data_IF_670246038904
#
_entry.id   IF_670246038904
#
_cell.length_a   1.000
_cell.length_b   1.000
_cell.length_c   1.000
_cell.angle_alpha   90.00
_cell.angle_beta   90.00
_cell.angle_gamma   90.00
#
_symmetry.space_group_name_H-M   'P 1'
#
loop_
_entity.id
_entity.type
_entity.pdbx_description
1 polymer ?
#
# COMPACT_ATOMS: atom_id res chain seq x y z
N UNK A 1 -17.63 19.07 -3.59
CA UNK A 1 -16.57 19.60 -4.65
C UNK A 1 -15.42 18.77 -4.42
N UNK A 2 -14.82 18.35 -5.84
CA UNK A 2 -14.00 16.81 -5.76
C UNK A 2 -12.27 17.57 -5.92
N UNK A 3 -11.82 16.65 -4.67
CA UNK A 3 -9.95 17.17 -4.41
C UNK A 3 -9.61 15.91 -5.41
N UNK A 4 -8.24 16.53 -6.34
CA UNK A 4 -7.92 15.44 -7.28
C UNK A 4 -6.32 15.82 -6.68
N UNK A 5 -5.71 14.62 -6.77
CA UNK A 5 -4.18 14.86 -6.91
C UNK A 5 -3.45 14.46 -8.73
N UNK A 6 -2.67 15.48 -8.82
CA UNK A 6 -2.27 15.52 -10.12
C UNK A 6 -0.49 15.29 -10.15
N UNK A 7 -0.21 14.70 -11.32
CA UNK A 7 1.51 14.89 -11.37
C UNK A 7 1.58 15.82 -12.49
N UNK A 8 2.37 16.57 -12.61
CA UNK A 8 2.83 17.93 -13.91
C UNK A 8 3.96 16.74 -14.83
N UNK A 9 3.90 16.51 -16.08
CA UNK A 9 4.25 16.02 -16.77
C UNK A 9 5.94 17.25 -16.89
N UNK A 10 5.76 18.00 -16.68
CA UNK A 10 6.38 19.29 -16.91
C UNK A 10 7.69 19.73 -15.93
N UNK A 11 6.96 19.28 -14.90
CA UNK A 11 8.31 19.64 -13.82
C UNK A 11 8.23 18.42 -12.86
N UNK A 12 7.34 17.31 -12.70
CA UNK A 12 7.43 16.09 -12.35
C UNK A 12 6.76 16.61 -10.65
N UNK A 13 6.03 17.68 -10.31
CA UNK A 13 5.69 17.82 -9.24
C UNK A 13 4.62 16.94 -8.90
N UNK A 14 3.93 16.65 -7.88
CA UNK A 14 2.65 15.92 -7.10
C UNK A 14 2.13 17.14 -6.50
N UNK A 15 0.93 17.74 -6.83
CA UNK A 15 -0.08 18.19 -5.99
C UNK A 15 -1.90 18.16 -5.80
N UNK A 16 -2.00 18.25 -4.82
CA UNK A 16 -3.43 18.32 -4.80
C UNK A 16 -4.37 19.76 -4.96
N UNK A 17 -5.46 19.46 -6.03
CA UNK A 17 -6.33 20.58 -6.46
C UNK A 17 -8.00 20.49 -6.19
N UNK A 18 -8.47 21.23 -5.49
CA UNK A 18 -9.68 21.42 -5.16
C UNK A 18 -10.53 22.22 -6.70
N UNK A 19 -11.45 21.29 -7.49
CA UNK A 19 -11.50 21.55 -9.09
C UNK A 19 -13.20 22.18 -8.43
N UNK A 20 -13.56 23.15 -8.91
CA UNK A 20 -14.35 23.94 -8.86
C UNK A 20 -15.34 24.23 -10.20
N UNK A 21 -16.47 23.62 -10.46
CA UNK A 21 -17.46 23.64 -11.62
C UNK A 21 -16.30 23.01 -12.86
N UNK A 22 -16.05 24.25 -13.87
CA UNK A 22 -15.32 23.90 -15.05
C UNK A 22 -14.06 24.72 -14.81
N UNK A 23 -13.32 24.71 -14.01
CA UNK A 23 -11.70 25.38 -14.26
C UNK A 23 -11.17 24.26 -14.88
N UNK A 24 -10.10 24.78 -15.67
CA UNK A 24 -9.32 24.18 -16.20
C UNK A 24 -7.90 24.11 -14.96
N UNK A 25 -7.47 23.06 -14.50
CA UNK A 25 -6.05 22.90 -13.79
C UNK A 25 -4.71 23.19 -14.17
N UNK A 26 -4.46 23.95 -13.61
CA UNK A 26 -2.69 24.09 -13.90
C UNK A 26 -1.81 23.79 -12.83
N UNK A 27 -0.32 23.37 -13.35
CA UNK A 27 0.09 23.46 -12.48
C UNK A 27 0.94 24.45 -11.57
N UNK A 28 0.70 24.51 -9.94
CA UNK A 28 1.32 25.55 -9.04
C UNK A 28 2.90 26.32 -9.28
N UNK A 29 3.72 25.44 -9.88
CA UNK A 29 5.19 25.87 -10.12
C UNK A 29 5.22 26.36 -11.52
N UNK A 30 4.58 25.36 -12.61
CA UNK A 30 5.24 26.08 -13.74
C UNK A 30 4.24 26.55 -14.41
N UNK A 31 2.98 26.69 -14.23
CA UNK A 31 1.86 27.25 -14.85
C UNK A 31 1.15 26.45 -15.90
N UNK A 32 1.72 25.41 -15.98
CA UNK A 32 1.46 24.43 -17.65
C UNK A 32 0.29 23.86 -17.07
N UNK A 33 -0.30 23.58 -17.84
CA UNK A 33 -1.96 22.62 -17.95
C UNK A 33 -1.52 20.79 -18.45
N UNK A 34 -0.15 21.06 -18.76
CA UNK A 34 0.45 19.52 -19.04
C UNK A 34 0.40 18.35 -17.80
N UNK A 35 -1.10 18.07 -17.39
CA UNK A 35 -1.06 17.36 -15.79
C UNK A 35 -2.02 15.97 -16.15
N UNK A 36 -1.37 15.16 -15.51
CA UNK A 36 -1.58 13.72 -15.29
C UNK A 36 -2.52 13.55 -13.92
N UNK A 37 -3.98 13.24 -14.24
CA UNK A 37 -4.79 13.25 -12.59
C UNK A 37 -4.20 11.69 -12.40
N UNK A 38 -3.67 11.59 -10.84
CA UNK A 38 -3.26 10.44 -10.34
C UNK A 38 -4.95 9.90 -9.97
N UNK A 39 -5.14 8.42 -9.92
CA UNK A 39 -6.00 7.74 -9.28
C UNK A 39 -5.03 7.10 -8.31
N UNK A 40 -5.77 7.55 -6.94
CA UNK A 40 -5.27 6.21 -5.65
C UNK A 40 -5.85 5.12 -5.92
N UNK A 41 -4.98 4.01 -5.48
CA UNK A 41 -5.77 2.69 -5.49
C UNK A 41 -6.64 2.97 -3.96
N UNK A 42 -7.63 2.22 -4.29
CA UNK A 42 -8.74 1.95 -3.24
C UNK A 42 -8.36 0.93 -2.57
N UNK A 43 -8.56 1.17 -1.09
CA UNK A 43 -8.55 0.46 -0.21
C UNK A 43 -9.85 -0.12 -0.17
N UNK A 44 -9.74 -1.96 -0.80
CA UNK A 44 -10.98 -2.40 -0.67
C UNK A 44 -11.05 -3.65 -0.25
N UNK A 45 -12.22 -3.19 1.49
CA UNK A 45 -12.76 -3.90 2.12
C UNK A 45 -13.75 -5.08 1.87
N UNK A 46 -13.69 -6.47 1.35
CA UNK A 46 -14.18 -7.36 1.13
C UNK A 46 -14.02 -8.86 2.39
N UNK A 47 -15.42 -9.49 2.27
CA UNK A 47 -15.40 -10.62 3.10
C UNK A 47 -14.39 -11.86 2.73
N UNK A 48 -14.39 -11.62 1.41
CA UNK A 48 -13.33 -12.73 0.57
C UNK A 48 -11.94 -11.98 0.71
N UNK A 49 -12.02 -11.03 0.24
CA UNK A 49 -10.71 -10.54 1.04
C UNK A 49 -9.92 -10.40 2.37
N UNK A 50 -10.97 -10.63 3.68
CA UNK A 50 -10.23 -10.52 4.39
C UNK A 50 -10.20 -11.98 5.06
N UNK A 51 -11.06 -13.15 4.44
CA UNK A 51 -11.44 -14.57 4.41
C UNK A 51 -9.58 -15.11 4.14
N UNK A 52 -9.06 -14.41 2.68
CA UNK A 52 -7.92 -14.95 2.02
C UNK A 52 -6.54 -14.34 2.99
N UNK A 53 -6.32 -13.05 3.30
CA UNK A 53 -5.64 -12.65 4.27
C UNK A 53 -5.33 -13.03 5.74
N UNK A 54 -6.56 -14.10 6.41
CA UNK A 54 -6.50 -14.76 7.68
C UNK A 54 -5.72 -16.14 7.09
N UNK A 55 -6.54 -16.61 6.40
CA UNK A 55 -5.99 -17.63 5.64
C UNK A 55 -4.07 -17.62 5.29
N UNK A 56 -3.53 -16.66 4.56
CA UNK A 56 -2.12 -16.58 4.30
C UNK A 56 -1.41 -16.15 5.70
N UNK A 57 -2.16 -15.44 6.92
CA UNK A 57 -1.61 -15.30 8.49
C UNK A 57 -1.74 -16.62 9.03
N UNK A 58 -2.31 -17.92 9.21
CA UNK A 58 -2.36 -18.76 9.21
C UNK A 58 -1.85 -19.74 8.96
N UNK A 59 -0.84 -19.73 7.86
CA UNK A 59 0.10 -20.14 7.21
C UNK A 59 1.39 -19.92 7.57
N UNK A 60 1.83 -18.45 7.95
CA UNK A 60 2.91 -18.17 8.17
C UNK A 60 3.23 -18.41 9.52
N UNK A 61 1.64 -18.50 10.60
CA UNK A 61 1.67 -19.02 12.14
C UNK A 61 2.15 -20.20 12.20
N UNK A 62 1.92 -21.08 11.53
CA UNK A 62 2.14 -22.71 11.39
C UNK A 62 3.48 -22.91 10.83
N UNK A 63 4.46 -22.00 9.63
CA UNK A 63 5.74 -22.00 9.74
C UNK A 63 6.64 -21.89 10.26
N UNK A 64 6.23 -20.64 10.77
CA UNK A 64 6.81 -20.11 12.00
C UNK A 64 6.71 -21.08 13.55
N UNK A 65 5.73 -21.56 13.99
CA UNK A 65 5.57 -22.93 14.57
C UNK A 65 6.58 -23.73 14.58
N UNK A 66 6.86 -24.43 13.62
CA UNK A 66 7.22 -25.52 12.95
C UNK A 66 8.58 -24.85 13.17
N UNK A 67 9.33 -23.97 12.67
CA UNK A 67 10.87 -22.91 13.00
C UNK A 67 11.19 -23.28 14.33
N UNK A 68 10.33 -22.68 15.32
CA UNK A 68 10.88 -23.03 16.76
C UNK A 68 10.71 -24.35 17.53
N UNK A 69 9.33 -24.92 16.89
CA UNK A 69 9.68 -26.32 17.12
C UNK A 69 11.11 -27.05 16.79
N UNK A 70 11.81 -26.69 15.85
CA UNK A 70 12.94 -27.17 15.36
C UNK A 70 14.36 -26.67 16.06
N UNK A 71 14.25 -25.17 16.45
CA UNK A 71 14.59 -23.95 17.30
C UNK A 71 15.38 -25.50 18.64
N UNK A 72 13.88 -25.15 19.11
CA UNK A 72 13.86 -25.82 20.38
C UNK A 72 14.18 -27.01 20.78
N UNK A 73 13.88 -28.11 19.97
CA UNK A 73 14.74 -29.52 19.61
C UNK A 73 16.32 -29.27 19.80
N UNK A 74 16.81 -28.27 18.86
CA UNK A 74 18.02 -28.00 18.68
C UNK A 74 19.06 -27.87 20.04
N UNK A 75 17.95 -26.98 20.80
CA UNK A 75 18.76 -26.42 22.23
C UNK A 75 18.77 -27.54 23.42
N UNK A 76 17.85 -28.26 22.95
CA UNK A 76 17.91 -29.17 24.07
C UNK A 76 18.64 -30.04 23.80
N UNK A 77 18.68 -30.96 22.26
CA UNK A 77 19.36 -31.82 22.01
C UNK A 77 21.31 -31.11 22.08
N UNK A 78 21.59 -29.95 22.37
CA UNK A 78 22.57 -29.15 22.58
C UNK A 78 23.37 -28.88 23.85
N UNK A 79 22.09 -29.41 24.72
CA UNK A 79 22.21 -29.31 26.58
C UNK A 79 22.33 -30.25 27.27
N UNK A 80 21.72 -31.57 26.49
CA UNK A 80 21.52 -32.72 27.39
C UNK A 80 23.39 -33.55 27.61
N UNK A 81 23.78 -32.43 28.30
CA UNK A 81 25.09 -33.27 28.97
C UNK A 81 25.01 -33.76 30.57
#
# INVERSE_FOLDING_TARGET
MPIYEYLCKSCETNFELLVRGEMTPTCPTCETDNLERLISSPSVHSTARKAMSMKAAKKRDVAQGKDRMNEQRKYELAHND
#
